data_IF_364057615223
#
_entry.id   IF_364057615223
#
_cell.length_a   1.000
_cell.length_b   1.000
_cell.length_c   1.000
_cell.angle_alpha   90.00
_cell.angle_beta   90.00
_cell.angle_gamma   90.00
#
_symmetry.space_group_name_H-M   'P 1'
#
loop_
_entity.id
_entity.type
_entity.pdbx_description
1 polymer ?
#
# COMPACT_ATOMS: atom_id res chain seq x y z
N UNK A 1 3.58 10.49 40.97
CA UNK A 1 2.34 10.69 40.34
C UNK A 1 2.78 11.42 38.80
N UNK A 2 3.68 12.68 38.91
CA UNK A 2 3.72 13.04 38.20
C UNK A 2 5.19 12.96 36.90
N UNK A 3 6.29 12.68 37.88
CA UNK A 3 6.84 11.62 36.92
C UNK A 3 6.79 10.80 36.05
N UNK A 4 5.66 9.67 36.15
CA UNK A 4 5.24 8.59 35.84
C UNK A 4 4.29 9.06 34.63
N UNK A 5 3.69 10.32 34.74
CA UNK A 5 3.01 11.07 33.38
C UNK A 5 4.14 11.82 32.27
N UNK A 6 4.73 12.38 32.69
CA UNK A 6 5.96 12.54 31.57
C UNK A 6 6.84 11.55 30.97
N UNK A 7 7.26 9.96 31.51
CA UNK A 7 7.54 9.49 31.10
C UNK A 7 6.69 8.89 30.07
N UNK A 8 5.40 8.52 30.47
CA UNK A 8 4.57 8.18 29.30
C UNK A 8 4.03 9.14 28.25
N UNK A 9 4.13 10.60 28.59
CA UNK A 9 4.21 11.64 27.37
C UNK A 9 5.33 11.33 26.39
N UNK A 10 6.72 10.78 27.13
CA UNK A 10 7.80 10.65 26.31
C UNK A 10 8.10 9.99 25.81
N UNK A 11 7.36 8.70 26.04
CA UNK A 11 7.08 7.46 25.13
C UNK A 11 6.13 7.74 23.87
N UNK A 12 4.92 8.34 24.30
CA UNK A 12 3.94 8.76 23.05
C UNK A 12 4.75 9.46 21.94
N UNK A 13 5.29 10.78 22.72
CA UNK A 13 6.15 11.46 21.58
C UNK A 13 6.77 10.43 20.07
N UNK A 14 8.00 9.26 21.08
CA UNK A 14 8.60 8.72 20.32
C UNK A 14 7.62 8.11 19.45
N UNK A 15 6.83 7.62 19.57
CA UNK A 15 6.43 6.60 18.76
C UNK A 15 5.69 7.06 17.37
N UNK A 16 5.19 8.49 17.69
CA UNK A 16 4.51 9.59 16.43
C UNK A 16 5.89 9.64 15.59
N UNK A 17 7.12 9.63 15.64
CA UNK A 17 8.06 9.88 14.75
C UNK A 17 8.26 8.54 14.11
N UNK A 18 7.71 7.81 13.56
CA UNK A 18 8.01 6.81 13.11
C UNK A 18 7.93 6.90 11.26
N UNK A 19 6.99 7.51 11.27
CA UNK A 19 6.08 8.17 9.46
C UNK A 19 7.05 9.19 9.37
N UNK A 20 8.05 8.68 7.95
CA UNK A 20 8.82 9.19 7.52
C UNK A 20 8.48 9.31 5.94
N UNK A 21 9.28 10.76 5.65
CA UNK A 21 8.68 10.97 4.16
C UNK A 21 9.64 10.36 3.03
N UNK A 22 8.81 9.32 2.20
CA UNK A 22 10.02 8.51 1.39
C UNK A 22 10.06 9.68 0.27
N UNK A 23 11.05 9.39 -0.46
CA UNK A 23 11.64 9.89 -1.73
C UNK A 23 11.24 9.32 -2.99
N UNK A 24 10.64 9.74 -3.37
CA UNK A 24 9.51 9.24 -4.88
C UNK A 24 10.60 7.95 -5.42
N UNK A 25 11.84 8.20 -5.84
CA UNK A 25 12.64 7.67 -6.70
C UNK A 25 13.10 5.83 -5.90
N UNK A 26 12.92 6.14 -4.01
CA UNK A 26 13.24 5.59 -3.09
C UNK A 26 12.24 4.02 -2.91
N UNK A 27 11.28 4.73 -3.54
CA UNK A 27 10.08 3.33 -3.28
C UNK A 27 10.15 2.58 -5.18
N UNK A 28 11.40 2.43 -5.73
CA UNK A 28 11.52 1.55 -6.20
C UNK A 28 12.53 0.71 -5.90
N UNK A 29 13.36 0.64 -4.67
CA UNK A 29 14.45 -0.37 -3.96
C UNK A 29 13.08 -0.51 -2.71
N UNK A 30 12.43 0.62 -1.89
CA UNK A 30 11.44 -0.37 -1.10
C UNK A 30 10.30 -1.58 -1.51
N UNK A 31 9.56 -1.50 -2.53
CA UNK A 31 8.81 -1.80 -3.18
C UNK A 31 9.21 -3.35 -3.59
N UNK A 32 9.35 -4.53 -2.73
CA UNK A 32 9.59 -5.58 -2.75
C UNK A 32 8.59 -6.35 -3.96
N UNK A 33 9.04 -7.45 -4.65
CA UNK A 33 8.46 -7.85 -5.35
C UNK A 33 7.18 -8.95 -5.03
N UNK A 34 7.46 -9.48 -3.84
CA UNK A 34 6.68 -10.30 -2.35
C UNK A 34 5.55 -9.05 -2.08
N UNK A 35 5.57 -8.33 -1.89
CA UNK A 35 4.58 -6.74 -1.66
C UNK A 35 3.74 -6.88 -2.88
N UNK A 36 3.80 -6.93 -3.78
CA UNK A 36 2.89 -6.60 -4.83
C UNK A 36 1.38 -7.63 -4.46
N UNK A 37 0.48 -6.78 -5.46
CA UNK A 37 -1.14 -6.97 -4.73
C UNK A 37 -1.53 -8.32 -5.20
N UNK A 38 -0.88 -7.97 -6.72
CA UNK A 38 -0.75 -8.93 -7.70
C UNK A 38 0.19 -10.11 -7.71
N UNK A 39 0.39 -11.00 -7.76
CA UNK A 39 1.89 -11.86 -8.14
C UNK A 39 2.27 -12.10 -9.28
N UNK A 40 0.86 -12.32 -10.19
CA UNK A 40 0.83 -12.64 -11.26
C UNK A 40 0.15 -11.61 -12.35
N UNK A 41 0.70 -10.34 -12.48
CA UNK A 41 -0.27 -9.26 -13.37
C UNK A 41 -0.38 -9.73 -14.51
N UNK A 42 -0.11 -10.42 -15.38
CA UNK A 42 -0.07 -10.93 -16.54
C UNK A 42 -1.22 -11.96 -16.76
N UNK A 43 -1.43 -12.75 -16.05
CA UNK A 43 -2.42 -13.63 -15.95
C UNK A 43 -3.47 -12.93 -15.54
N UNK A 44 -3.53 -12.21 -14.18
CA UNK A 44 -5.10 -11.31 -14.44
C UNK A 44 -5.45 -10.79 -15.23
N UNK A 45 -4.64 -9.57 -15.73
CA UNK A 45 -4.81 -9.21 -17.06
C UNK A 45 -6.01 -9.69 -18.05
N UNK A 46 -5.26 -10.31 -18.24
CA UNK A 46 -5.57 -12.05 -19.27
C UNK A 46 -7.20 -12.32 -19.01
N UNK A 47 -7.25 -12.86 -17.26
CA UNK A 47 -8.34 -12.82 -16.47
C UNK A 47 -9.28 -11.78 -17.10
N UNK A 48 -9.16 -10.59 -16.37
CA UNK A 48 -9.95 -9.01 -16.75
C UNK A 48 -10.26 -9.15 -17.91
N UNK A 49 -9.87 -9.18 -19.20
CA UNK A 49 -9.52 -9.15 -20.68
C UNK A 49 -11.03 -10.14 -20.77
N UNK A 50 -10.71 -11.75 -20.85
CA UNK A 50 -11.51 -12.38 -20.89
C UNK A 50 -13.33 -12.25 -20.31
N UNK A 51 -13.07 -11.79 -18.69
CA UNK A 51 -14.71 -12.07 -18.52
C UNK A 51 -14.99 -10.47 -18.68
N UNK A 52 -14.54 -9.84 -18.82
CA UNK A 52 -14.71 -8.06 -19.77
C UNK A 52 -15.64 -8.27 -20.90
N UNK A 53 -14.99 -9.01 -21.68
CA UNK A 53 -15.77 -9.83 -23.02
C UNK A 53 -16.68 -9.97 -22.79
N UNK A 54 -16.86 -11.17 -21.70
CA UNK A 54 -18.16 -12.13 -21.95
C UNK A 54 -19.34 -11.68 -20.81
N UNK A 55 -18.92 -10.55 -19.77
CA UNK A 55 -19.46 -9.93 -19.46
C UNK A 55 -20.09 -8.74 -19.67
N UNK A 56 -19.87 -8.06 -21.04
CA UNK A 56 -19.95 -6.57 -21.30
C UNK A 56 -20.01 -5.73 -20.03
N UNK A 57 -19.32 -5.76 -18.90
CA UNK A 57 -18.66 -5.31 -17.87
C UNK A 57 -17.76 -4.45 -17.58
N UNK A 58 -18.35 -2.99 -17.88
CA UNK A 58 -17.32 -1.36 -17.91
C UNK A 58 -16.52 -1.41 -16.26
N UNK A 59 -16.83 -2.05 -15.21
CA UNK A 59 -16.73 -1.26 -14.43
C UNK A 59 -16.19 -2.54 -13.12
N UNK A 60 -15.84 -4.18 -13.46
CA UNK A 60 -15.71 -4.85 -12.57
C UNK A 60 -14.65 -5.18 -12.30
N UNK A 61 -13.39 -4.41 -12.18
CA UNK A 61 -12.37 -5.30 -11.56
C UNK A 61 -10.88 -3.98 -10.78
N UNK A 62 -11.64 -2.87 -10.87
CA UNK A 62 -10.45 -2.09 -10.21
C UNK A 62 -10.45 -1.95 -8.42
N UNK A 63 -9.91 -2.33 -7.98
CA UNK A 63 -9.48 -2.10 -6.80
C UNK A 63 -7.69 -1.98 -7.01
N UNK A 64 -7.68 -0.58 -7.60
CA UNK A 64 -6.33 0.02 -7.72
C UNK A 64 -6.13 0.57 -6.43
N UNK A 65 -5.11 0.00 -6.06
CA UNK A 65 -4.04 1.14 -4.70
C UNK A 65 -4.42 0.31 -3.45
N UNK A 66 -4.26 -0.42 -2.91
CA UNK A 66 -4.16 -0.62 -1.60
C UNK A 66 -2.65 -0.83 -1.13
N UNK A 67 -2.17 0.37 -1.77
CA UNK A 67 -0.67 0.90 -1.06
C UNK A 67 -0.26 1.96 -1.59
N UNK A 68 0.49 2.81 -0.80
CA UNK A 68 0.78 4.27 -0.38
C UNK A 68 0.67 4.42 -1.92
N UNK A 69 0.16 5.31 -2.39
CA UNK A 69 -0.35 5.34 -3.98
C UNK A 69 0.03 6.06 -4.82
N UNK A 70 1.19 5.19 -5.71
CA UNK A 70 2.14 5.98 -6.42
C UNK A 70 1.75 5.19 -7.60
N UNK A 71 1.16 6.32 -8.76
CA UNK A 71 0.72 6.07 -10.13
C UNK A 71 1.73 5.75 -11.13
#
# INVERSE_FOLDING_TARGET
MTSLLNLLLLVFGLLLSACTVVQPWERGNLAKPQMALDPYPLQSALRVHNYGSREASAGGNSAQGGGCGCY
#
